data_IF_147915655144
#
_entry.id   IF_147915655144
#
_cell.length_a   1.000
_cell.length_b   1.000
_cell.length_c   1.000
_cell.angle_alpha   90.00
_cell.angle_beta   90.00
_cell.angle_gamma   90.00
#
_symmetry.space_group_name_H-M   'P 1'
#
loop_
_entity.id
_entity.type
_entity.pdbx_description
1 polymer ?
#
# COMPACT_ATOMS: atom_id res chain seq x y z
N UNK A 1 26.88 12.23 9.46
CA UNK A 1 25.94 12.15 7.78
C UNK A 1 25.27 11.21 7.46
N UNK A 2 24.24 10.90 8.34
CA UNK A 2 23.53 9.59 8.14
C UNK A 2 21.92 9.86 7.67
N UNK A 3 21.32 11.07 8.48
CA UNK A 3 20.80 11.94 9.06
C UNK A 3 19.72 12.21 7.58
N UNK A 4 19.87 12.45 6.07
CA UNK A 4 19.63 12.64 4.85
C UNK A 4 19.03 11.30 4.11
N UNK A 5 19.52 10.22 4.63
CA UNK A 5 18.84 9.04 3.34
C UNK A 5 17.26 8.77 4.25
N UNK A 6 16.90 8.74 5.08
CA UNK A 6 15.92 8.24 5.89
C UNK A 6 14.63 9.12 6.22
N UNK A 7 15.10 10.47 5.48
CA UNK A 7 13.99 11.85 5.58
C UNK A 7 13.63 11.48 3.78
N UNK A 8 14.27 11.23 3.06
CA UNK A 8 14.42 10.94 1.61
C UNK A 8 13.36 9.41 1.26
N UNK A 9 13.40 8.69 1.95
CA UNK A 9 13.51 7.53 2.14
C UNK A 9 11.61 7.93 2.79
N UNK A 10 11.47 8.23 4.03
CA UNK A 10 10.34 8.64 4.15
C UNK A 10 9.03 9.51 3.28
N UNK A 11 9.56 10.20 2.87
CA UNK A 11 8.65 11.06 1.34
C UNK A 11 8.89 10.03 0.76
N UNK A 12 9.40 9.41 -0.22
CA UNK A 12 9.23 8.56 -0.75
C UNK A 12 8.35 7.22 -0.60
N UNK A 13 8.27 6.77 1.17
CA UNK A 13 7.30 6.29 1.30
C UNK A 13 5.98 6.83 1.55
N UNK A 14 5.96 8.28 2.22
CA UNK A 14 5.12 8.68 2.24
C UNK A 14 3.30 8.83 0.94
N UNK A 15 4.62 9.12 0.03
CA UNK A 15 4.26 9.01 -1.64
C UNK A 15 3.39 7.71 -1.83
N UNK A 16 3.84 6.65 -1.39
CA UNK A 16 3.55 5.25 -1.56
C UNK A 16 1.91 5.08 -1.05
N UNK A 17 2.15 5.64 0.08
CA UNK A 17 1.09 4.97 0.99
C UNK A 17 1.22 5.68 2.45
N UNK A 18 0.01 6.52 3.16
CA UNK A 18 0.11 6.43 4.18
C UNK A 18 0.04 5.06 5.45
N UNK A 19 0.93 4.86 6.27
CA UNK A 19 1.41 3.86 7.25
C UNK A 19 2.89 2.81 6.37
N UNK A 20 3.61 3.19 7.44
CA UNK A 20 5.09 2.62 7.17
C UNK A 20 4.95 1.03 7.24
N UNK A 21 6.46 0.78 6.53
CA UNK A 21 6.64 -0.66 6.68
C UNK A 21 8.49 -0.65 6.98
N UNK A 22 8.65 -1.23 7.50
CA UNK A 22 9.96 -2.21 8.24
C UNK A 22 10.95 -2.61 6.58
N UNK A 23 11.65 -2.18 6.70
CA UNK A 23 12.33 -2.77 6.16
C UNK A 23 13.24 -4.65 6.83
N UNK A 24 12.70 -5.44 5.84
CA UNK A 24 12.96 -6.53 6.87
C UNK A 24 14.82 -6.86 6.59
N UNK A 25 15.86 -6.77 6.84
CA UNK A 25 16.89 -7.12 6.86
C UNK A 25 17.14 -8.68 7.79
N UNK A 26 16.89 -9.57 7.16
CA UNK A 26 17.06 -10.96 7.59
C UNK A 26 18.27 -11.10 8.56
N UNK A 27 18.19 -11.07 9.78
CA UNK A 27 19.20 -11.59 10.75
C UNK A 27 18.74 -12.90 11.37
N UNK A 28 19.52 -14.15 10.95
CA UNK A 28 19.36 -15.69 11.10
C UNK A 28 20.10 -15.51 12.19
N UNK A 29 19.16 -16.03 13.20
CA UNK A 29 20.15 -15.94 15.17
C UNK A 29 18.52 -17.93 15.44
N UNK A 30 19.85 -18.50 15.77
CA UNK A 30 19.52 -19.50 16.04
C UNK A 30 19.09 -19.88 17.50
N UNK A 31 18.28 -21.23 17.11
CA UNK A 31 17.51 -21.42 18.22
C UNK A 31 18.08 -22.56 19.32
N UNK A 32 18.28 -22.96 20.75
CA UNK A 32 18.79 -23.50 21.30
C UNK A 32 18.02 -24.63 21.91
N UNK A 33 18.06 -26.29 22.04
CA UNK A 33 17.80 -27.14 22.12
C UNK A 33 17.05 -27.52 23.81
N UNK A 34 16.09 -28.16 24.07
CA UNK A 34 15.90 -28.75 25.62
C UNK A 34 14.82 -28.02 26.34
N UNK A 35 13.70 -28.35 26.60
CA UNK A 35 13.20 -28.83 27.69
C UNK A 35 10.74 -29.36 27.32
N UNK A 36 10.89 -30.19 28.18
CA UNK A 36 10.53 -31.52 27.90
C UNK A 36 8.61 -30.73 27.50
N UNK A 37 7.83 -31.94 26.25
CA UNK A 37 6.40 -31.64 26.31
C UNK A 37 6.05 -32.03 27.47
N UNK A 38 4.53 -31.18 27.50
CA UNK A 38 3.71 -31.75 29.05
C UNK A 38 2.42 -31.99 28.11
N UNK A 39 1.55 -32.63 28.67
CA UNK A 39 0.72 -33.70 28.10
C UNK A 39 -0.39 -33.20 28.21
N UNK A 40 -0.75 -33.34 27.08
CA UNK A 40 -2.85 -33.18 26.45
C UNK A 40 -3.48 -31.81 27.28
N UNK A 41 -3.66 -30.45 26.73
CA UNK A 41 -4.75 -30.38 26.84
C UNK A 41 -5.85 -30.55 25.45
N UNK A 42 -7.08 -31.22 26.28
CA UNK A 42 -8.19 -31.74 24.99
C UNK A 42 -8.27 -30.87 23.89
N UNK A 43 -7.86 -31.28 22.39
CA UNK A 43 -8.57 -30.91 21.40
C UNK A 43 -10.22 -30.52 21.38
N UNK A 44 -10.08 -29.84 21.21
CA UNK A 44 -11.96 -29.31 20.97
C UNK A 44 -12.29 -29.98 19.36
N UNK A 45 -13.37 -30.66 19.58
CA UNK A 45 -13.70 -31.46 18.49
C UNK A 45 -13.51 -31.00 17.04
N UNK A 46 -13.32 -32.00 16.61
CA UNK A 46 -12.95 -31.88 14.83
C UNK A 46 -14.26 -31.37 14.11
N UNK A 47 -14.64 -29.88 14.35
CA UNK A 47 -15.33 -29.16 13.50
C UNK A 47 -14.99 -29.50 11.98
N UNK A 48 -16.07 -29.97 11.46
CA UNK A 48 -15.94 -30.15 10.11
C UNK A 48 -15.53 -28.65 9.64
N UNK A 49 -14.51 -29.16 8.86
CA UNK A 49 -13.86 -27.90 8.52
C UNK A 49 -14.21 -27.80 7.15
N UNK A 50 -15.81 -26.82 6.72
CA UNK A 50 -16.19 -26.24 5.48
C UNK A 50 -15.21 -26.22 4.45
N UNK A 51 -14.92 -26.66 3.66
CA UNK A 51 -14.23 -26.40 2.88
C UNK A 51 -13.55 -25.21 2.21
N UNK A 52 -12.52 -24.69 1.50
CA UNK A 52 -12.47 -23.44 1.77
C UNK A 52 -13.21 -22.77 0.47
N UNK A 53 -13.39 -23.29 -0.49
CA UNK A 53 -14.59 -23.10 -1.54
C UNK A 53 -16.09 -22.67 -1.00
N UNK A 54 -16.53 -23.31 -0.02
CA UNK A 54 -17.63 -23.01 0.22
C UNK A 54 -18.01 -21.38 1.38
N UNK A 55 -16.35 -21.57 2.02
CA UNK A 55 -16.03 -20.11 2.87
C UNK A 55 -16.27 -18.91 1.76
N UNK A 56 -15.52 -18.91 0.64
CA UNK A 56 -15.23 -17.90 -0.04
C UNK A 56 -16.12 -17.77 -1.21
N UNK A 57 -16.58 -18.87 -1.59
CA UNK A 57 -17.93 -18.57 -2.89
C UNK A 57 -19.25 -18.86 -2.18
N UNK A 58 -19.57 -19.47 -0.69
CA UNK A 58 -21.06 -19.78 -0.72
C UNK A 58 -21.52 -20.95 -0.72
N UNK A 59 -22.12 -21.62 -0.13
CA UNK A 59 -22.22 -23.16 0.24
C UNK A 59 -23.78 -23.76 -0.73
N UNK A 60 -24.44 -22.89 -0.60
CA UNK A 60 -26.18 -22.81 -1.18
C UNK A 60 -26.21 -21.75 -2.21
N UNK A 61 -26.72 -22.01 -3.69
CA UNK A 61 -26.83 -21.54 -4.85
C UNK A 61 -27.27 -19.77 -4.53
N UNK A 62 -28.18 -19.85 -3.67
CA UNK A 62 -28.62 -18.34 -3.16
C UNK A 62 -27.61 -17.76 -2.46
N UNK A 63 -26.63 -18.48 -1.46
CA UNK A 63 -25.52 -17.42 -0.42
C UNK A 63 -24.70 -17.22 -2.06
N UNK A 64 -24.48 -17.56 -2.64
CA UNK A 64 -23.46 -17.32 -3.95
C UNK A 64 -24.27 -16.02 -4.58
N UNK A 65 -25.17 -16.20 -4.71
CA UNK A 65 -25.57 -14.76 -5.69
C UNK A 65 -25.88 -13.76 -4.36
N UNK A 66 -25.92 -14.17 -3.52
CA UNK A 66 -25.95 -12.75 -2.10
C UNK A 66 -24.46 -12.29 -2.20
N UNK A 67 -23.82 -13.30 -2.31
CA UNK A 67 -22.10 -12.91 -1.99
C UNK A 67 -21.63 -12.45 -3.09
N UNK A 68 -21.91 -13.00 -4.65
CA UNK A 68 -21.75 -12.32 -5.74
C UNK A 68 -22.42 -10.86 -5.50
N UNK A 69 -23.08 -10.63 -5.10
CA UNK A 69 -23.87 -9.25 -5.28
C UNK A 69 -22.63 -8.30 -4.29
N UNK A 70 -22.82 -8.80 -3.03
CA UNK A 70 -22.22 -8.32 -1.92
C UNK A 70 -20.58 -7.59 -2.66
N UNK A 71 -19.56 -8.59 -3.53
CA UNK A 71 -18.74 -8.35 -4.22
C UNK A 71 -18.59 -7.25 -4.81
N UNK A 72 -19.57 -6.76 -5.48
CA UNK A 72 -19.61 -6.06 -6.69
C UNK A 72 -19.98 -4.78 -5.78
N UNK A 73 -20.75 -4.77 -5.09
CA UNK A 73 -21.01 -4.05 -4.04
C UNK A 73 -19.32 -3.06 -3.47
N UNK A 74 -18.86 -3.98 -2.71
CA UNK A 74 -17.48 -4.08 -1.86
C UNK A 74 -16.65 -3.40 -3.10
N UNK A 75 -16.88 -3.91 -4.02
CA UNK A 75 -15.36 -3.81 -5.19
C UNK A 75 -15.63 -1.97 -6.11
N UNK A 76 -16.75 -2.03 -6.02
CA UNK A 76 -17.49 -0.72 -6.47
C UNK A 76 -16.93 0.42 -5.36
N UNK A 77 -17.39 0.23 -3.57
CA UNK A 77 -17.33 1.09 -3.38
C UNK A 77 -16.04 1.40 -2.80
N UNK A 78 -15.45 0.61 -3.30
CA UNK A 78 -13.51 0.37 -2.60
C UNK A 78 -13.03 1.81 -3.45
N UNK A 79 -13.80 0.93 -5.05
CA UNK A 79 -13.06 1.95 -6.26
C UNK A 79 -13.60 3.46 -5.94
N UNK A 80 -14.78 3.47 -5.90
CA UNK A 80 -15.20 5.27 -5.51
C UNK A 80 -14.51 5.78 -4.23
N UNK A 81 -14.11 5.11 -3.46
CA UNK A 81 -13.67 5.32 -2.23
C UNK A 81 -11.55 5.75 -2.84
N UNK A 82 -10.81 5.77 -3.46
CA UNK A 82 -9.88 5.48 -4.76
C UNK A 82 -8.90 4.62 -3.63
N UNK A 83 -9.40 3.49 -2.85
CA UNK A 83 -9.02 2.69 -1.78
C UNK A 83 -8.36 0.88 -3.05
N UNK A 84 -9.03 0.84 -3.66
CA UNK A 84 -8.94 -0.29 -4.76
C UNK A 84 -7.56 -0.02 -5.32
N UNK A 85 -6.32 -0.45 -5.35
CA UNK A 85 -5.19 -0.43 -6.66
C UNK A 85 -5.40 -0.78 -7.66
N UNK A 86 -6.26 -1.92 -7.86
CA UNK A 86 -6.78 -2.19 -9.30
C UNK A 86 -8.10 -1.94 -9.97
N UNK A 87 -8.67 -0.59 -9.22
CA UNK A 87 -10.02 0.26 -10.14
C UNK A 87 -9.28 1.43 -11.28
N UNK A 88 -9.83 1.20 -12.30
CA UNK A 88 -9.63 1.90 -13.16
C UNK A 88 -10.75 2.98 -13.63
N UNK A 89 -10.75 3.82 -12.72
CA UNK A 89 -11.85 4.74 -12.64
C UNK A 89 -11.32 6.45 -12.68
N UNK A 90 -11.80 7.26 -12.93
CA UNK A 90 -11.17 9.02 -12.76
C UNK A 90 -12.08 9.85 -11.64
N UNK A 91 -10.69 10.15 -10.99
CA UNK A 91 -10.82 11.22 -10.10
C UNK A 91 -9.98 11.78 -9.65
N UNK A 92 -10.10 12.85 -8.68
CA UNK A 92 -9.16 13.95 -8.22
C UNK A 92 -9.79 13.43 -6.89
N UNK A 93 -8.11 13.19 -6.02
CA UNK A 93 -7.98 12.82 -4.36
C UNK A 93 -7.19 13.70 -3.47
N UNK A 94 -7.55 14.36 -2.94
CA UNK A 94 -7.08 15.54 -1.45
C UNK A 94 -6.60 14.46 -0.45
N UNK A 95 -5.63 13.94 -0.10
CA UNK A 95 -5.75 13.63 1.30
C UNK A 95 -4.36 14.28 2.35
N UNK A 96 -4.62 14.24 3.59
CA UNK A 96 -4.28 14.58 4.31
C UNK A 96 -3.46 13.31 5.22
N UNK A 97 -2.09 13.13 6.13
CA UNK A 97 -1.60 12.04 6.82
C UNK A 97 -1.06 12.78 7.77
N UNK A 98 -1.01 12.38 8.93
CA UNK A 98 0.12 12.54 9.89
C UNK A 98 0.40 11.43 10.44
N UNK A 99 2.08 11.57 10.52
CA UNK A 99 2.25 10.37 10.95
C UNK A 99 3.41 10.96 12.45
N UNK A 100 3.68 10.24 13.66
CA UNK A 100 4.30 10.41 14.51
C UNK A 100 5.00 9.00 14.32
N UNK A 101 6.70 9.07 14.54
CA UNK A 101 7.69 8.18 14.72
C UNK A 101 8.36 7.80 16.21
N UNK A 102 8.53 6.57 16.44
CA UNK A 102 9.48 6.66 17.68
C UNK A 102 10.39 7.45 18.16
N UNK A 103 11.17 7.61 16.93
CA UNK A 103 12.32 9.00 16.88
C UNK A 103 11.97 9.90 17.11
N UNK A 104 10.73 10.42 17.35
CA UNK A 104 10.29 11.99 17.77
C UNK A 104 10.33 12.71 16.18
N UNK A 105 10.53 12.21 15.19
CA UNK A 105 10.33 12.66 13.91
C UNK A 105 8.42 12.68 13.89
N UNK A 106 8.23 13.66 13.55
CA UNK A 106 7.16 14.48 12.99
C UNK A 106 6.76 14.02 11.63
N UNK A 107 6.05 13.54 10.85
CA UNK A 107 5.94 13.92 9.57
C UNK A 107 4.31 13.79 8.53
N UNK A 108 3.75 14.85 8.63
CA UNK A 108 2.74 16.05 7.58
C UNK A 108 2.72 15.66 6.28
N UNK A 109 1.50 15.40 5.70
CA UNK A 109 1.86 15.07 4.12
C UNK A 109 0.59 15.73 3.73
N UNK A 110 0.70 16.59 2.78
CA UNK A 110 -1.11 16.46 2.10
C UNK A 110 -0.18 16.00 0.25
N UNK A 111 -1.27 15.40 -0.27
CA UNK A 111 -1.31 14.71 -1.20
C UNK A 111 -2.30 14.91 -2.30
N UNK A 112 -1.63 15.68 -3.54
CA UNK A 112 -2.88 15.63 -4.60
C UNK A 112 -2.55 14.57 -5.72
N UNK A 113 -3.81 13.85 -5.76
CA UNK A 113 -4.00 12.72 -7.12
C UNK A 113 -4.83 13.34 -7.73
N UNK A 114 -4.39 12.81 -9.02
CA UNK A 114 -5.36 12.62 -10.16
C UNK A 114 -5.03 11.00 -10.77
N UNK A 115 -6.63 10.55 -11.31
CA UNK A 115 -6.36 9.32 -11.73
C UNK A 115 -7.00 9.90 -13.20
N UNK A 116 -6.44 9.53 -14.13
CA UNK A 116 -7.07 9.34 -15.62
C UNK A 116 -7.19 7.94 -16.33
N UNK A 117 -8.67 7.38 -16.06
CA UNK A 117 -8.57 6.22 -17.14
C UNK A 117 -8.71 6.49 -18.61
N UNK A 118 -7.19 6.56 -18.82
CA UNK A 118 -7.36 6.32 -20.53
C UNK A 118 -7.93 5.53 -21.61
N UNK A 119 -7.97 4.29 -20.85
CA UNK A 119 -8.88 3.19 -21.63
C UNK A 119 -9.90 2.78 -20.41
N UNK A 120 -10.66 1.54 -20.79
CA UNK A 120 -11.39 0.76 -19.67
C UNK A 120 -10.58 -0.12 -18.98
N UNK A 121 -9.30 -0.69 -19.52
CA UNK A 121 -8.34 -1.44 -18.76
C UNK A 121 -6.85 -0.43 -18.84
N UNK A 122 -6.67 0.70 -18.89
CA UNK A 122 -5.39 1.47 -18.97
C UNK A 122 -5.48 2.87 -18.08
N UNK A 123 -5.39 2.91 -16.71
CA UNK A 123 -5.21 3.68 -16.48
C UNK A 123 -3.83 5.04 -15.97
N UNK A 124 -3.93 6.37 -16.59
CA UNK A 124 -2.57 7.25 -15.84
C UNK A 124 -2.65 7.63 -14.40
N UNK A 125 -1.89 7.85 -13.55
CA UNK A 125 -2.20 8.60 -12.39
C UNK A 125 -1.07 9.35 -12.12
N UNK A 126 -1.21 10.48 -11.44
CA UNK A 126 0.07 11.82 -10.76
C UNK A 126 -0.28 12.00 -9.55
N UNK A 127 0.75 11.92 -9.12
CA UNK A 127 -0.04 12.22 -7.44
C UNK A 127 1.63 13.22 -6.95
N UNK A 128 1.10 13.97 -6.51
CA UNK A 128 1.91 15.40 -6.14
C UNK A 128 2.26 16.03 -4.76
N UNK A 129 3.04 15.30 -3.99
CA UNK A 129 2.92 15.46 -2.59
C UNK A 129 3.68 16.70 -1.94
N UNK A 130 3.00 17.08 -0.91
CA UNK A 130 3.92 17.92 -0.01
C UNK A 130 3.61 17.95 1.10
N UNK A 131 5.31 17.40 1.36
CA UNK A 131 5.30 16.96 3.11
C UNK A 131 6.15 18.28 3.90
N UNK A 132 5.85 18.04 4.82
CA UNK A 132 5.91 18.80 5.95
C UNK A 132 6.91 17.46 7.19
N UNK A 133 8.58 18.02 7.57
CA UNK A 133 8.91 17.30 8.17
C UNK A 133 9.34 17.68 9.73
N UNK A 134 9.65 17.37 10.44
CA UNK A 134 9.65 17.84 12.05
C UNK A 134 10.69 17.16 12.74
N UNK A 135 11.94 17.17 12.72
CA UNK A 135 12.66 15.95 14.23
C UNK A 135 12.34 17.16 15.43
N UNK A 136 11.88 16.51 15.85
CA UNK A 136 11.42 17.35 17.25
C UNK A 136 12.39 17.46 18.62
N UNK A 137 13.53 17.45 18.54
CA UNK A 137 15.03 17.56 19.17
C UNK A 137 15.56 18.77 19.32
N UNK A 138 16.75 18.97 20.20
CA UNK A 138 17.59 19.88 20.37
C UNK A 138 18.55 19.63 19.04
N UNK A 139 18.86 20.95 17.83
CA UNK A 139 19.45 20.71 16.61
C UNK A 139 18.77 19.47 15.51
N UNK A 140 17.38 19.14 15.95
CA UNK A 140 16.81 18.87 14.95
C UNK A 140 16.11 19.67 13.79
N UNK A 141 16.07 18.86 12.63
CA UNK A 141 16.00 19.81 11.77
C UNK A 141 14.38 19.65 11.33
N UNK A 142 13.61 20.65 10.44
CA UNK A 142 12.90 21.19 10.48
C UNK A 142 12.83 21.85 8.71
N UNK A 143 11.95 21.17 8.04
CA UNK A 143 11.81 21.23 6.29
C UNK A 143 10.11 20.71 5.92
N UNK A 144 9.77 21.43 5.31
CA UNK A 144 8.67 21.25 4.18
C UNK A 144 9.12 21.99 2.64
N UNK A 145 8.12 21.73 2.09
CA UNK A 145 8.02 21.70 0.52
C UNK A 145 7.54 20.56 -0.39
N UNK A 146 7.02 20.28 -1.66
CA UNK A 146 6.37 19.38 -2.36
C UNK A 146 7.92 18.72 -2.60
N UNK A 147 7.41 16.99 -2.63
CA UNK A 147 8.65 15.97 -2.48
C UNK A 147 8.44 15.34 -4.07
N UNK A 148 8.84 14.15 -4.33
CA UNK A 148 9.09 14.06 -5.79
C UNK A 148 8.12 13.55 -6.41
N UNK A 149 7.60 14.15 -7.69
CA UNK A 149 5.97 13.46 -8.68
C UNK A 149 6.09 11.71 -8.94
N UNK A 150 5.16 11.10 -8.50
CA UNK A 150 5.21 9.96 -8.70
C UNK A 150 4.26 9.94 -9.64
N UNK A 151 4.27 9.36 -10.77
CA UNK A 151 3.51 8.91 -11.99
C UNK A 151 3.16 7.37 -11.94
N UNK A 152 2.54 7.11 -11.85
CA UNK A 152 1.75 5.59 -12.24
C UNK A 152 1.09 5.60 -13.90
N UNK A 153 1.19 4.13 -14.13
CA UNK A 153 0.96 4.21 -15.59
C UNK A 153 0.95 2.32 -15.48
N UNK A 154 -0.55 1.91 -15.96
CA UNK A 154 -0.46 0.24 -15.76
C UNK A 154 -2.03 0.23 -16.27
N UNK A 155 -1.90 -1.40 -16.29
CA UNK A 155 -3.60 -2.17 -17.23
C UNK A 155 -4.15 -3.22 -16.06
N UNK A 156 -5.35 -3.55 -16.23
CA UNK A 156 -5.67 -4.85 -15.82
C UNK A 156 -5.88 -5.85 -16.41
N UNK A 157 -5.03 -7.02 -16.02
CA UNK A 157 -4.78 -8.21 -16.94
C UNK A 157 -5.64 -8.77 -16.66
N UNK A 158 -7.00 -9.10 -15.86
CA UNK A 158 -7.79 -9.78 -15.47
C UNK A 158 -8.56 -9.09 -14.30
N UNK A 159 -10.23 -9.38 -14.39
CA UNK A 159 -10.55 -8.78 -13.17
C UNK A 159 -11.94 -10.22 -13.56
N UNK A 160 -12.46 -10.66 -12.15
CA UNK A 160 -13.64 -11.47 -11.51
C UNK A 160 -14.27 -10.43 -10.38
N UNK A 161 -15.12 -11.19 -10.53
CA UNK A 161 -16.37 -10.76 -9.16
C UNK A 161 -15.92 -11.06 -7.94
N UNK A 162 -14.15 -12.32 -8.14
CA UNK A 162 -13.45 -12.78 -7.08
C UNK A 162 -12.41 -12.46 -6.75
N UNK A 163 -11.80 -11.28 -7.90
CA UNK A 163 -10.00 -11.18 -7.90
C UNK A 163 -10.45 -10.21 -9.31
N UNK A 164 -8.99 -9.11 -8.85
CA UNK A 164 -8.60 -8.20 -9.87
C UNK A 164 -7.31 -8.56 -9.76
N UNK A 165 -6.56 -8.44 -10.69
CA UNK A 165 -5.24 -8.50 -11.14
C UNK A 165 -4.59 -6.96 -12.07
N UNK A 166 -3.81 -6.49 -11.33
CA UNK A 166 -3.34 -4.86 -12.48
C UNK A 166 -1.78 -5.12 -12.41
N UNK A 167 -0.84 -4.85 -13.61
CA UNK A 167 0.25 -4.08 -13.46
C UNK A 167 0.47 -2.75 -13.98
N UNK A 168 1.85 -2.70 -13.87
CA UNK A 168 1.84 -1.78 -14.15
C UNK A 168 3.51 -0.73 -13.49
N UNK A 169 3.78 0.00 -13.47
CA UNK A 169 5.01 0.93 -13.22
C UNK A 169 4.96 2.06 -12.52
N UNK A 170 5.27 2.38 -11.61
CA UNK A 170 5.82 4.26 -11.11
C UNK A 170 7.41 4.38 -11.56
N UNK A 171 6.89 5.74 -11.82
CA UNK A 171 8.17 6.79 -12.27
C UNK A 171 8.15 7.61 -11.31
N UNK A 172 8.93 7.71 -10.39
CA UNK A 172 9.77 9.20 -9.41
C UNK A 172 10.22 9.88 -10.50
N UNK A 173 10.10 11.35 -9.81
CA UNK A 173 10.30 11.88 -10.68
C UNK A 173 10.99 13.16 -9.80
N UNK A 174 12.01 13.50 -9.62
CA UNK A 174 12.87 14.24 -8.51
C UNK A 174 12.81 15.79 -8.91
N UNK A 175 11.39 16.08 -8.25
CA UNK A 175 10.56 17.18 -8.16
C UNK A 175 10.74 18.20 -7.05
N UNK A 176 11.14 17.39 -5.94
CA UNK A 176 11.19 17.50 -5.32
C UNK A 176 11.85 19.33 -4.62
N UNK A 177 11.24 20.31 -3.94
CA UNK A 177 11.76 21.47 -3.20
C UNK A 177 13.50 21.37 -2.89
N UNK A 178 13.36 20.13 -2.10
CA UNK A 178 14.90 20.43 -0.94
C UNK A 178 15.00 19.21 -1.13
N UNK A 179 16.87 19.32 -0.75
CA UNK A 179 17.35 18.00 -1.08
C UNK A 179 17.10 16.59 -0.08
N UNK A 180 16.31 17.55 0.86
CA UNK A 180 15.73 16.72 1.85
C UNK A 180 14.24 16.06 1.77
N UNK A 181 13.85 16.21 0.73
CA UNK A 181 12.07 16.54 0.56
C UNK A 181 11.73 15.07 -0.57
N UNK A 182 13.52 14.97 -1.34
CA UNK A 182 13.36 13.75 -2.71
C UNK A 182 14.32 13.15 -2.52
N UNK A 183 14.58 12.00 -3.67
CA UNK A 183 15.60 11.35 -3.80
C UNK A 183 16.72 11.82 -4.30
N UNK A 184 16.36 12.67 -4.70
CA UNK A 184 17.28 13.34 -6.00
C UNK A 184 17.05 12.51 -7.43
N UNK A 185 17.01 11.12 -7.96
CA UNK A 185 16.86 10.33 -8.48
C UNK A 185 15.86 10.05 -9.47
N UNK A 186 15.54 10.06 -10.61
CA UNK A 186 15.00 9.18 -11.39
C UNK A 186 14.47 7.58 -11.24
N UNK A 187 13.17 7.36 -10.52
CA UNK A 187 13.09 5.92 -10.37
C UNK A 187 12.13 4.94 -10.78
N UNK A 188 12.08 4.03 -11.14
CA UNK A 188 11.16 3.23 -12.06
C UNK A 188 10.67 1.80 -10.63
N UNK A 189 9.50 1.50 -10.61
CA UNK A 189 8.90 0.10 -9.86
C UNK A 189 8.03 -0.50 -10.42
N UNK A 190 8.36 -1.19 -11.32
CA UNK A 190 7.60 -2.00 -11.97
C UNK A 190 6.96 -3.19 -11.19
N UNK A 191 5.56 -3.58 -11.19
CA UNK A 191 5.09 -4.12 -10.84
C UNK A 191 3.69 -4.58 -10.71
N UNK A 192 3.12 -4.73 -9.73
CA UNK A 192 1.16 -5.59 -9.81
C UNK A 192 0.24 -5.09 -8.73
N UNK A 193 -0.56 -5.45 -8.57
CA UNK A 193 -1.38 -5.71 -7.50
C UNK A 193 -2.52 -6.22 -7.81
N UNK A 194 -2.55 -7.09 -6.71
CA UNK A 194 -4.15 -8.45 -6.68
C UNK A 194 -5.30 -7.41 -5.61
N UNK A 195 -6.56 -7.50 -5.53
CA UNK A 195 -7.57 -7.00 -5.05
C UNK A 195 -8.41 -8.32 -5.06
N UNK A 196 -9.20 -8.56 -3.84
CA UNK A 196 -10.05 -9.95 -3.45
C UNK A 196 -10.84 -9.22 -2.35
N UNK A 197 -12.30 -9.26 -2.85
CA UNK A 197 -13.27 -9.07 -2.17
C UNK A 197 -13.57 -10.17 -1.29
N UNK A 198 -13.62 -9.48 -0.36
CA UNK A 198 -13.92 -10.43 1.07
C UNK A 198 -15.69 -10.21 1.81
N UNK A 199 -16.41 -10.54 0.74
CA UNK A 199 -18.17 -10.14 1.09
C UNK A 199 -18.05 -10.61 2.64
N UNK A 200 -18.16 -11.99 2.89
CA UNK A 200 -18.58 -11.86 4.23
C UNK A 200 -17.59 -11.26 5.41
N UNK A 201 -16.55 -10.40 5.35
CA UNK A 201 -15.85 -9.23 6.33
C UNK A 201 -16.49 -7.55 5.63
N UNK A 202 -17.17 -7.66 4.78
CA UNK A 202 -17.44 -6.67 4.54
C UNK A 202 -16.00 -5.72 3.91
N UNK A 203 -15.18 -6.59 3.27
CA UNK A 203 -13.37 -5.85 3.43
C UNK A 203 -13.47 -6.05 1.90
N UNK A 204 -12.36 -5.76 1.75
CA UNK A 204 -11.54 -5.90 0.34
C UNK A 204 -9.60 -5.56 0.36
N UNK A 205 -9.50 -6.97 0.66
CA UNK A 205 -7.92 -7.29 1.24
C UNK A 205 -7.45 -7.64 -0.81
N UNK A 206 -5.85 -6.45 -0.49
CA UNK A 206 -5.44 -6.34 -1.51
C UNK A 206 -3.95 -6.15 -1.29
N UNK A 207 -2.94 -6.25 -2.29
CA UNK A 207 -1.72 -6.93 -2.43
C UNK A 207 -1.07 -6.08 -3.60
N UNK A 208 0.29 -5.33 -3.11
CA UNK A 208 0.90 -4.43 -3.82
C UNK A 208 2.70 -4.68 -4.32
N UNK A 209 2.67 -5.17 -5.11
CA UNK A 209 4.11 -5.46 -5.23
C UNK A 209 4.72 -4.58 -5.97
N UNK A 210 6.08 -4.12 -5.77
CA UNK A 210 7.03 -3.17 -6.70
C UNK A 210 8.39 -3.51 -6.72
N UNK A 211 9.05 -3.45 -7.28
CA UNK A 211 11.21 -3.26 -7.45
C UNK A 211 11.34 -2.62 -8.20
N UNK A 212 11.55 -1.24 -7.06
CA UNK A 212 12.21 0.27 -7.29
C UNK A 212 13.73 0.41 -7.55
N UNK A 213 14.13 0.78 -8.80
CA UNK A 213 15.24 1.17 -8.88
C UNK A 213 15.64 1.77 -9.68
N UNK A 214 16.85 3.14 -9.68
CA UNK A 214 17.35 4.63 -10.08
C UNK A 214 17.44 4.43 -11.18
N UNK A 215 17.02 5.13 -11.93
CA UNK A 215 17.80 4.86 -13.65
C UNK A 215 18.58 6.12 -13.97
N UNK A 216 18.36 7.10 -13.33
CA UNK A 216 19.29 8.19 -13.71
C UNK A 216 18.90 9.39 -12.53
N UNK A 217 19.38 10.36 -12.87
CA UNK A 217 19.59 11.43 -11.88
C UNK A 217 20.72 12.03 -11.24
N UNK A 218 20.52 13.06 -10.14
CA UNK A 218 21.85 13.69 -9.33
C UNK A 218 23.13 12.78 -9.54
N UNK A 219 24.06 12.83 -10.07
CA UNK A 219 25.41 12.02 -9.55
C UNK A 219 26.13 12.13 -8.10
N UNK A 220 25.33 13.04 -7.56
CA UNK A 220 26.15 13.21 -6.09
C UNK A 220 25.33 12.79 -5.04
N UNK A 221 24.13 12.10 -5.30
CA UNK A 221 22.93 11.45 -4.88
C UNK A 221 23.21 10.17 -5.01
N UNK A 222 23.14 9.09 -4.08
CA UNK A 222 23.10 7.64 -4.03
C UNK A 222 22.02 7.18 -4.81
N UNK A 223 22.53 5.63 -5.11
CA UNK A 223 21.21 5.33 -6.34
C UNK A 223 20.51 4.77 -5.12
N UNK A 224 19.24 4.17 -5.82
CA UNK A 224 18.19 3.58 -4.58
C UNK A 224 17.57 2.09 -5.21
N UNK A 225 17.40 1.32 -4.58
CA UNK A 225 16.98 -0.59 -5.15
C UNK A 225 16.36 -0.58 -3.57
N UNK A 226 15.06 -1.13 -4.05
CA UNK A 226 14.19 -1.36 -2.98
C UNK A 226 13.02 -2.36 -3.72
N UNK A 227 12.74 -3.78 -2.98
CA UNK A 227 10.90 -4.06 -3.60
C UNK A 227 10.11 -3.45 -2.04
N UNK A 228 9.54 -3.35 -2.44
CA UNK A 228 7.88 -2.42 -2.08
C UNK A 228 7.08 -3.78 -2.10
N UNK A 229 6.45 -4.19 -0.63
CA UNK A 229 5.47 -5.23 -0.60
C UNK A 229 4.61 -4.21 0.32
N UNK A 230 3.19 -3.99 -0.19
CA UNK A 230 2.16 -3.60 0.59
C UNK A 230 1.07 -4.09 0.48
N UNK A 231 0.45 -4.96 1.97
CA UNK A 231 -0.85 -5.99 1.71
C UNK A 231 -1.34 -5.00 3.01
N UNK A 232 -3.14 -4.76 2.41
CA UNK A 232 -4.08 -4.15 3.42
C UNK A 232 -5.22 -4.58 3.45
N UNK A 233 -6.24 -4.69 4.41
CA UNK A 233 -7.77 -4.50 4.22
C UNK A 233 -8.09 -3.90 4.44
N UNK A 234 -9.08 -3.26 3.66
CA UNK A 234 -9.85 -2.49 3.64
C UNK A 234 -11.82 -2.54 3.89
N UNK A 235 -12.20 -2.37 5.59
CA UNK A 235 -13.32 -2.65 5.12
C UNK A 235 -14.14 -1.18 5.22
N UNK A 236 -15.55 -2.03 4.73
CA UNK A 236 -16.24 -1.07 4.48
C UNK A 236 -17.61 -0.68 5.40
N UNK A 237 -17.62 0.17 6.27
CA UNK A 237 -18.60 0.13 7.36
C UNK A 237 -19.95 1.04 6.38
N UNK A 238 -20.20 1.69 5.83
CA UNK A 238 -21.13 2.02 5.12
C UNK A 238 -20.29 3.24 3.68
N UNK A 239 -21.58 3.95 2.97
CA UNK A 239 -21.22 4.81 1.89
C UNK A 239 -20.47 5.66 1.53
N UNK A 240 -19.97 6.41 3.04
CA UNK A 240 -18.84 7.72 3.37
C UNK A 240 -17.99 6.83 4.68
N UNK A 241 -18.05 5.67 5.25
CA UNK A 241 -16.47 5.30 6.42
C UNK A 241 -16.54 3.98 5.71
N UNK A 242 -14.99 3.82 5.78
CA UNK A 242 -14.17 2.75 5.83
C UNK A 242 -12.87 3.02 6.69
N UNK A 243 -12.54 2.12 7.19
CA UNK A 243 -11.05 1.67 7.47
C UNK A 243 -10.10 0.59 7.01
N UNK A 244 -9.15 1.10 6.55
CA UNK A 244 -7.84 0.70 6.46
C UNK A 244 -6.88 0.02 7.34
N UNK A 245 -6.70 -1.46 7.26
CA UNK A 245 -5.69 -1.88 8.21
C UNK A 245 -4.28 -2.06 7.25
N UNK A 246 -3.09 -1.76 7.41
CA UNK A 246 -2.43 -2.20 6.67
C UNK A 246 -1.37 -3.31 7.17
N UNK A 247 -0.97 -3.72 6.69
CA UNK A 247 -0.54 -5.48 7.36
C UNK A 247 1.28 -5.15 6.95
N UNK A 248 1.88 -4.54 7.88
CA UNK A 248 3.48 -4.29 7.94
C UNK A 248 4.23 -4.92 8.68
#
# INVERSE_FOLDING_TARGET
>A
MRVGLLSALGALWAVCSGTGSLSIAAARSEKPPGEPVAESAEEPPEGKRRPLRELLYGATPEERERLAEERRRLSAAAAAFGTDPTAIIGYYQLTYGHNAFTNNLRLDTATAEVRLPITPNWLLRVTLPYVWADLNQPRGFTTNGPSDTVVRTGGRLYASPNVALFVGTDASIPTAAKKELGTGKYTLGPGGAVAVPMPRARSLFFTVIQDFNSVGGDPSRANIHFMQVQSAVNTIWSERWWSTAFVT
#
